data_IF_064868831445
#
_entry.id   IF_064868831445
#
_cell.length_a   1.000
_cell.length_b   1.000
_cell.length_c   1.000
_cell.angle_alpha   90.00
_cell.angle_beta   90.00
_cell.angle_gamma   90.00
#
_symmetry.space_group_name_H-M   'P 1'
#
loop_
_entity.id
_entity.type
_entity.pdbx_description
1 polymer ?
#
# COMPACT_ATOMS: atom_id res chain seq x y z
N UNK A 1 -12.52 18.57 1.81
CA UNK A 1 -11.28 18.68 1.73
C UNK A 1 -10.87 17.32 2.56
N UNK A 2 -11.39 16.57 3.52
CA UNK A 2 -10.72 15.32 4.02
C UNK A 2 -10.71 14.25 3.15
N UNK A 3 -11.99 14.52 2.53
CA UNK A 3 -12.24 13.02 1.63
C UNK A 3 -10.99 12.83 0.35
N UNK A 4 -11.08 14.12 -0.39
CA UNK A 4 -10.21 14.09 -1.73
C UNK A 4 -8.20 13.99 -1.06
N UNK A 5 -8.25 14.18 0.20
CA UNK A 5 -6.79 13.64 1.00
C UNK A 5 -6.84 12.20 1.00
N UNK A 6 -7.84 11.80 1.71
CA UNK A 6 -7.99 9.88 1.89
C UNK A 6 -7.72 9.55 0.70
N UNK A 7 -8.78 10.18 -0.79
CA UNK A 7 -8.43 9.15 -1.58
C UNK A 7 -7.14 9.56 -2.91
N UNK A 8 -6.51 10.45 -2.43
CA UNK A 8 -5.19 10.81 -3.07
C UNK A 8 -4.31 9.34 -2.26
N UNK A 9 -4.32 9.72 -0.78
CA UNK A 9 -3.61 8.47 -0.33
C UNK A 9 -3.94 7.02 -0.45
N UNK A 10 -5.16 6.32 -0.65
CA UNK A 10 -5.40 5.28 -1.14
C UNK A 10 -5.29 5.42 -2.47
N UNK A 11 -4.61 6.21 -3.30
CA UNK A 11 -4.38 6.40 -4.70
C UNK A 11 -2.40 5.76 -4.93
N UNK A 12 -1.96 6.56 -4.20
CA UNK A 12 -0.72 6.40 -3.77
C UNK A 12 -0.35 5.20 -3.15
N UNK A 13 -0.70 5.17 -2.44
CA UNK A 13 -0.71 3.02 -1.04
C UNK A 13 -0.95 2.18 -2.19
N UNK A 14 -2.15 2.12 -3.06
CA UNK A 14 -2.46 1.24 -4.51
C UNK A 14 -1.04 0.96 -5.38
N UNK A 15 -0.53 2.13 -5.19
CA UNK A 15 0.45 2.41 -6.67
C UNK A 15 1.95 1.99 -5.88
N UNK A 16 2.21 1.88 -4.37
CA UNK A 16 3.17 1.41 -3.80
C UNK A 16 3.16 0.05 -3.51
N UNK A 17 2.41 -0.57 -3.30
CA UNK A 17 1.80 -1.81 -3.21
C UNK A 17 1.96 -2.86 -4.26
N UNK A 18 2.24 -2.20 -5.45
CA UNK A 18 2.38 -3.02 -6.96
C UNK A 18 3.45 -2.84 -6.82
N UNK A 19 4.39 -1.66 -6.60
CA UNK A 19 5.65 -1.60 -6.93
C UNK A 19 6.63 -2.59 -6.40
N UNK A 20 6.40 -2.41 -4.59
CA UNK A 20 6.88 -3.30 -4.10
C UNK A 20 6.47 -4.62 -4.23
N UNK A 21 5.41 -5.37 -5.10
CA UNK A 21 5.55 -6.64 -5.36
C UNK A 21 6.05 -6.99 -6.75
N UNK A 22 6.62 -5.79 -7.63
CA UNK A 22 7.17 -6.37 -8.25
C UNK A 22 8.54 -6.41 -8.01
N UNK A 23 9.00 -5.24 -7.28
CA UNK A 23 10.37 -5.89 -6.14
C UNK A 23 10.67 -6.78 -5.74
N UNK A 24 9.62 -7.20 -5.02
CA UNK A 24 10.05 -8.71 -4.80
C UNK A 24 10.22 -9.73 -5.39
N UNK A 25 9.23 -9.76 -6.37
CA UNK A 25 9.31 -10.61 -8.22
C UNK A 25 10.76 -10.47 -8.94
N UNK A 26 10.84 -9.12 -8.86
CA UNK A 26 12.73 -9.31 -9.26
C UNK A 26 13.73 -9.66 -8.53
N UNK A 27 13.74 -9.11 -6.73
CA UNK A 27 14.15 -9.79 -6.00
C UNK A 27 14.62 -11.22 -5.80
N UNK A 28 13.47 -12.27 -5.88
CA UNK A 28 13.56 -13.38 -6.29
C UNK A 28 13.77 -13.91 -7.49
N UNK A 29 13.92 -13.66 -8.55
CA UNK A 29 14.37 -13.81 -9.80
C UNK A 29 15.99 -13.58 -9.80
N UNK A 30 16.68 -12.62 -8.83
CA UNK A 30 17.85 -12.05 -8.57
C UNK A 30 18.74 -12.89 -7.76
N UNK A 31 17.52 -13.66 -7.34
CA UNK A 31 18.12 -15.04 -5.97
C UNK A 31 18.35 -13.70 -4.51
N UNK A 32 18.22 -12.81 -4.76
CA UNK A 32 18.49 -12.04 -3.57
C UNK A 32 17.07 -11.99 -2.42
N UNK A 33 17.64 -12.65 -1.18
CA UNK A 33 16.34 -13.17 -0.48
C UNK A 33 16.64 -11.73 0.73
N UNK A 34 17.14 -10.97 0.61
CA UNK A 34 16.98 -9.99 1.68
C UNK A 34 15.93 -9.10 1.16
N UNK A 35 16.79 -8.33 -0.12
CA UNK A 35 15.92 -7.07 -0.56
C UNK A 35 14.09 -8.57 -0.69
N UNK A 36 14.06 -9.19 -1.03
CA UNK A 36 12.78 -9.72 -1.66
C UNK A 36 11.72 -9.81 0.00
N UNK A 37 12.78 -10.35 1.11
CA UNK A 37 11.82 -10.06 2.17
C UNK A 37 11.78 -8.41 2.28
N UNK A 38 12.71 -7.69 2.37
CA UNK A 38 12.29 -6.30 2.26
C UNK A 38 11.23 -6.06 2.08
N UNK A 39 10.85 -5.88 0.41
CA UNK A 39 10.12 -5.21 0.09
C UNK A 39 8.90 -6.69 0.17
N UNK A 40 8.60 -7.66 0.56
CA UNK A 40 7.63 -8.47 1.21
C UNK A 40 7.05 -7.89 2.30
N UNK A 41 7.88 -6.97 3.39
CA UNK A 41 7.65 -6.86 4.43
C UNK A 41 7.08 -5.32 4.52
N UNK A 42 7.13 -4.10 3.40
CA UNK A 42 7.23 -3.23 3.37
C UNK A 42 6.03 -3.39 2.56
N UNK A 43 5.33 -3.91 1.21
CA UNK A 43 3.77 -4.16 1.25
C UNK A 43 3.18 -4.21 1.93
N UNK A 44 3.28 -5.43 3.02
CA UNK A 44 2.25 -5.76 3.81
C UNK A 44 2.06 -4.59 4.63
N UNK A 45 2.83 -3.73 5.39
CA UNK A 45 3.05 -2.13 6.05
C UNK A 45 1.78 -1.58 5.13
N UNK A 46 1.72 -1.41 3.55
CA UNK A 46 1.39 -0.54 3.07
C UNK A 46 -0.30 -1.05 2.94
N UNK A 47 -0.40 -2.70 2.58
CA UNK A 47 -1.61 -3.45 2.60
C UNK A 47 -2.47 -2.59 3.84
N UNK A 48 -1.59 -2.88 5.22
CA UNK A 48 -2.53 -2.11 6.60
C UNK A 48 -2.78 -1.03 6.49
N UNK A 49 -1.83 0.02 6.03
CA UNK A 49 -2.42 1.90 5.46
C UNK A 49 -3.41 1.78 4.94
N UNK A 50 -3.55 0.50 3.59
CA UNK A 50 -4.23 0.93 2.72
C UNK A 50 -5.81 0.58 3.19
N UNK A 51 -6.28 -0.18 4.45
CA UNK A 51 -7.04 -0.79 4.90
C UNK A 51 -7.45 0.36 6.08
N UNK A 52 -6.47 0.96 6.45
CA UNK A 52 -6.84 2.48 7.23
C UNK A 52 -7.29 3.29 6.57
N UNK A 53 -7.10 2.95 5.73
CA UNK A 53 -7.41 4.43 4.66
C UNK A 53 -8.97 4.32 4.16
N UNK A 54 -8.92 3.20 4.16
CA UNK A 54 -10.22 2.87 2.86
C UNK A 54 -11.28 2.81 4.34
N UNK A 55 -10.82 2.30 5.64
CA UNK A 55 -11.93 2.51 6.85
C UNK A 55 -12.54 4.01 7.46
N UNK A 56 -10.82 5.03 7.13
CA UNK A 56 -11.06 6.25 6.90
C UNK A 56 -12.24 6.96 6.15
N UNK A 57 -12.18 6.36 4.47
CA UNK A 57 -12.80 6.86 3.97
C UNK A 57 -14.51 6.71 4.13
N UNK A 58 -15.00 4.79 4.46
CA UNK A 58 -15.89 4.45 4.65
C UNK A 58 -16.93 5.09 5.81
N UNK A 59 -15.76 5.93 6.81
CA UNK A 59 -16.72 6.94 7.72
C UNK A 59 -16.70 8.34 7.85
N UNK A 60 -16.14 8.65 6.75
CA UNK A 60 -16.44 9.83 6.41
C UNK A 60 -17.79 10.34 5.72
N UNK A 61 -18.00 9.09 4.57
CA UNK A 61 -19.20 8.90 3.66
C UNK A 61 -20.55 8.64 4.63
N UNK A 62 -20.38 8.18 5.82
CA UNK A 62 -21.40 7.59 6.97
C UNK A 62 -21.06 9.17 7.66
N UNK A 63 -20.78 10.11 7.66
CA UNK A 63 -20.92 11.44 7.96
C UNK A 63 -21.80 12.57 7.35
N UNK A 64 -21.40 12.08 6.27
CA UNK A 64 -22.58 13.06 5.42
C UNK A 64 -24.03 12.52 5.24
#
# INVERSE_FOLDING_TARGET
>A
MRECLVNKMIAHLKFEINYLQAEALSASSDRDEERCREALRLQSNAIEYLFRAVDAKRKIALQR
#
